data_IF_185962675255
#
_entry.id   IF_185962675255
#
_cell.length_a   1.000
_cell.length_b   1.000
_cell.length_c   1.000
_cell.angle_alpha   90.00
_cell.angle_beta   90.00
_cell.angle_gamma   90.00
#
_symmetry.space_group_name_H-M   'P 1'
#
loop_
_entity.id
_entity.type
_entity.pdbx_description
1 polymer ?
#
# COMPACT_ATOMS: atom_id res chain seq x y z
N UNK A 1 -2.13 13.93 -37.97
CA UNK A 1 -1.42 12.87 -37.20
C UNK A 1 -0.02 13.34 -36.71
N UNK A 2 0.01 14.06 -35.28
CA UNK A 2 1.57 14.49 -34.99
C UNK A 2 2.47 12.99 -34.84
N UNK A 3 2.84 12.68 -35.19
CA UNK A 3 3.93 11.57 -35.27
C UNK A 3 4.84 11.57 -33.61
N UNK A 4 5.79 10.50 -33.01
CA UNK A 4 6.03 10.02 -31.65
C UNK A 4 7.30 10.98 -31.77
N UNK A 5 7.91 11.81 -32.91
CA UNK A 5 8.77 12.24 -32.94
C UNK A 5 8.54 13.62 -32.32
N UNK A 6 7.33 14.37 -33.30
CA UNK A 6 6.94 15.75 -32.48
C UNK A 6 6.58 15.67 -30.97
N UNK A 7 6.01 15.09 -30.66
CA UNK A 7 5.99 14.73 -29.16
C UNK A 7 6.69 14.45 -28.36
N UNK A 8 8.06 14.25 -28.78
CA UNK A 8 9.80 13.89 -28.16
C UNK A 8 10.08 14.94 -28.61
N UNK A 9 10.19 15.66 -30.07
CA UNK A 9 10.93 17.11 -29.44
C UNK A 9 10.52 18.25 -28.50
N UNK A 10 9.35 17.96 -28.67
CA UNK A 10 8.58 18.74 -27.48
C UNK A 10 8.79 18.70 -26.07
N UNK A 11 9.35 17.64 -25.90
CA UNK A 11 9.26 16.94 -24.59
C UNK A 11 11.10 17.05 -24.29
N UNK A 12 12.24 16.76 -25.72
CA UNK A 12 13.42 17.51 -25.50
C UNK A 12 13.67 18.51 -25.97
N UNK A 13 12.78 19.72 -25.97
CA UNK A 13 13.22 21.18 -26.45
C UNK A 13 14.62 22.28 -26.01
N UNK A 14 14.69 23.10 -26.57
CA UNK A 14 15.75 23.81 -25.75
C UNK A 14 15.48 24.18 -24.54
N UNK A 15 14.77 24.48 -23.93
CA UNK A 15 13.82 24.72 -22.59
C UNK A 15 14.89 23.73 -21.41
N UNK A 16 14.25 22.10 -21.99
CA UNK A 16 14.72 21.17 -21.11
C UNK A 16 15.96 21.08 -21.06
N UNK A 17 16.99 21.15 -22.32
CA UNK A 17 18.10 21.50 -22.40
C UNK A 17 18.79 22.48 -21.58
N UNK A 18 18.28 23.57 -21.43
CA UNK A 18 19.20 24.41 -20.96
C UNK A 18 18.21 24.41 -19.14
N UNK A 19 17.35 23.97 -18.86
CA UNK A 19 17.39 23.18 -17.75
C UNK A 19 18.09 22.45 -17.14
N UNK A 20 18.43 21.25 -18.14
CA UNK A 20 19.19 20.23 -17.35
C UNK A 20 21.12 20.69 -17.27
N UNK A 21 21.34 21.74 -18.38
CA UNK A 21 22.27 22.16 -17.93
C UNK A 21 22.62 22.86 -16.86
N UNK A 22 21.51 23.49 -16.52
CA UNK A 22 21.73 25.25 -15.33
C UNK A 22 21.63 23.99 -14.40
N UNK A 23 20.57 23.30 -14.16
CA UNK A 23 20.07 22.13 -12.93
C UNK A 23 21.38 21.04 -12.79
N UNK A 24 22.47 21.11 -13.63
CA UNK A 24 23.32 19.84 -13.63
C UNK A 24 24.89 20.48 -13.46
N UNK A 25 25.00 21.41 -14.20
CA UNK A 25 26.13 22.11 -13.35
C UNK A 25 26.56 22.15 -12.12
N UNK A 26 25.47 22.66 -11.23
CA UNK A 26 26.48 23.04 -9.80
C UNK A 26 26.52 21.80 -9.10
N UNK A 27 25.96 20.34 -9.33
CA UNK A 27 26.19 19.56 -8.72
C UNK A 27 27.34 18.59 -9.08
N UNK A 28 27.50 19.07 -10.36
CA UNK A 28 28.83 18.80 -11.45
C UNK A 28 29.91 19.27 -10.78
N UNK A 29 30.19 20.21 -10.53
CA UNK A 29 30.78 21.40 -10.23
C UNK A 29 31.19 20.88 -8.76
N UNK A 30 30.37 20.63 -8.06
CA UNK A 30 30.38 20.15 -6.46
C UNK A 30 31.24 18.55 -6.30
N UNK A 31 30.96 17.91 -7.20
CA UNK A 31 31.54 16.40 -7.45
C UNK A 31 33.13 16.91 -8.36
N UNK A 32 33.42 17.25 -8.94
CA UNK A 32 34.82 17.77 -9.25
C UNK A 32 34.95 18.40 -8.75
N UNK A 33 34.89 19.95 -7.92
CA UNK A 33 35.63 20.65 -6.69
C UNK A 33 36.34 19.72 -5.67
N UNK A 34 35.16 18.60 -5.49
CA UNK A 34 35.23 17.36 -4.50
C UNK A 34 36.29 16.78 -4.52
N UNK A 35 37.97 16.77 -4.01
CA UNK A 35 38.91 15.90 -3.93
C UNK A 35 38.70 15.42 -2.92
N UNK A 36 38.03 14.36 -3.03
CA UNK A 36 37.68 12.87 -1.93
C UNK A 36 39.34 12.65 -1.46
N UNK A 37 40.07 13.23 -0.45
CA UNK A 37 41.41 13.10 -0.31
C UNK A 37 41.36 12.11 0.92
N UNK A 38 39.61 11.90 1.60
CA UNK A 38 40.21 11.00 2.98
C UNK A 38 38.70 9.71 2.92
N UNK A 39 39.22 8.82 3.40
CA UNK A 39 37.93 7.76 3.76
C UNK A 39 36.70 8.23 4.16
N UNK A 40 35.53 7.62 4.18
CA UNK A 40 34.86 7.95 5.22
C UNK A 40 34.77 7.80 6.70
N UNK A 41 35.79 6.08 6.79
CA UNK A 41 36.66 6.00 8.05
C UNK A 41 37.46 6.76 8.65
N UNK A 42 38.33 7.41 7.57
CA UNK A 42 39.59 8.84 8.30
C UNK A 42 38.27 9.47 8.80
N UNK A 43 37.58 10.18 7.95
CA UNK A 43 37.21 11.11 7.99
C UNK A 43 36.33 11.34 10.00
N UNK A 44 35.18 9.85 10.13
CA UNK A 44 34.84 9.36 11.30
C UNK A 44 35.88 9.71 12.55
N UNK A 45 37.15 8.52 11.99
CA UNK A 45 37.96 8.70 13.09
C UNK A 45 38.44 10.20 13.60
N UNK A 46 38.59 11.04 13.11
CA UNK A 46 39.23 12.40 13.00
C UNK A 46 38.19 13.39 14.15
N UNK A 47 38.31 13.50 14.82
CA UNK A 47 38.01 14.51 16.30
C UNK A 47 37.15 15.92 15.75
N UNK A 48 37.78 16.39 14.47
CA UNK A 48 37.09 17.97 14.40
C UNK A 48 35.92 17.75 13.01
N UNK A 49 36.66 16.77 12.14
CA UNK A 49 35.83 16.60 10.75
C UNK A 49 34.20 15.90 11.05
N UNK A 50 34.46 14.97 12.13
CA UNK A 50 33.09 14.38 11.98
C UNK A 50 31.94 15.16 12.61
N UNK A 51 32.32 16.16 13.15
CA UNK A 51 31.01 17.06 13.62
C UNK A 51 30.52 18.42 12.43
N UNK A 52 31.55 18.22 11.33
CA UNK A 52 31.31 18.80 10.48
C UNK A 52 30.54 18.41 9.75
N UNK A 53 30.62 17.23 9.28
CA UNK A 53 30.57 16.45 8.55
C UNK A 53 28.93 15.78 8.79
N UNK A 54 28.53 15.38 9.90
CA UNK A 54 27.06 15.39 10.71
C UNK A 54 26.52 16.57 10.76
N UNK A 55 26.87 17.20 10.64
CA UNK A 55 26.35 19.09 10.61
C UNK A 55 25.56 19.02 9.17
N UNK A 56 26.52 18.92 7.99
CA UNK A 56 26.04 19.12 6.73
C UNK A 56 24.88 18.02 6.37
N UNK A 57 25.49 16.64 6.55
CA UNK A 57 23.93 15.78 6.35
C UNK A 57 22.90 16.10 7.27
N UNK A 58 23.06 16.30 8.41
CA UNK A 58 22.14 16.74 9.07
C UNK A 58 21.40 17.95 8.34
N UNK A 59 22.29 18.99 7.87
CA UNK A 59 21.04 19.99 7.29
C UNK A 59 20.75 20.05 5.74
N UNK A 60 21.57 18.81 5.38
CA UNK A 60 21.03 18.61 4.22
C UNK A 60 19.30 17.52 4.43
N UNK A 61 19.53 16.49 5.50
CA UNK A 61 18.25 16.26 5.71
C UNK A 61 17.16 16.97 5.89
N UNK A 62 17.58 18.03 6.85
CA UNK A 62 16.46 19.34 7.28
C UNK A 62 16.08 19.94 6.50
N UNK A 63 16.82 19.97 5.24
CA UNK A 63 16.26 21.20 3.91
C UNK A 63 15.20 20.05 3.21
N UNK A 64 15.54 19.04 3.18
CA UNK A 64 14.55 17.52 2.28
C UNK A 64 13.53 18.16 3.01
N UNK A 65 13.38 17.33 4.33
CA UNK A 65 12.34 16.88 5.14
C UNK A 65 11.57 18.59 5.82
N UNK A 66 11.98 19.57 5.78
CA UNK A 66 11.49 20.70 6.51
C UNK A 66 10.43 20.84 5.50
N UNK A 67 10.78 21.59 4.06
CA UNK A 67 9.68 21.71 2.96
C UNK A 67 8.77 20.29 2.85
N UNK A 68 8.66 19.11 2.80
CA UNK A 68 7.81 17.95 2.90
C UNK A 68 6.64 17.78 4.21
N UNK A 69 7.46 18.42 4.87
CA UNK A 69 6.63 18.43 6.16
C UNK A 69 5.62 19.70 6.63
N UNK A 70 6.39 20.69 5.54
CA UNK A 70 5.62 22.04 5.91
C UNK A 70 4.38 21.52 5.01
N UNK A 71 4.68 21.09 3.57
CA UNK A 71 3.29 20.61 2.83
C UNK A 71 2.15 19.58 3.23
N UNK A 72 3.00 18.73 3.98
CA UNK A 72 1.90 17.94 4.67
C UNK A 72 1.17 18.29 5.94
N UNK A 73 1.89 19.08 6.06
CA UNK A 73 0.98 20.54 7.25
C UNK A 73 -0.43 20.95 6.64
N UNK A 74 -0.05 21.74 5.01
CA UNK A 74 -0.80 22.57 4.41
C UNK A 74 -1.81 21.87 3.88
N UNK A 75 -1.84 20.56 3.15
CA UNK A 75 -2.59 19.36 3.12
C UNK A 75 -3.64 18.61 3.77
N UNK A 76 -3.05 18.75 5.29
CA UNK A 76 -3.81 17.78 6.11
C UNK A 76 -4.89 19.25 6.85
N UNK A 77 -4.61 20.59 6.14
CA UNK A 77 -5.53 21.77 6.69
C UNK A 77 -6.55 22.09 5.63
N UNK A 78 -5.91 21.84 3.93
CA UNK A 78 -7.06 21.51 2.88
C UNK A 78 -7.72 19.97 3.11
N UNK A 79 -7.90 19.10 3.48
CA UNK A 79 -8.19 17.66 3.35
C UNK A 79 -9.70 17.90 4.93
N UNK A 80 -9.17 19.10 5.57
CA UNK A 80 -9.92 18.89 6.63
C UNK A 80 -10.83 19.92 6.22
N UNK A 81 -10.87 20.98 5.67
CA UNK A 81 -11.87 22.09 4.48
C UNK A 81 -12.50 21.49 3.85
N UNK A 82 -12.08 20.66 3.14
CA UNK A 82 -12.26 20.02 1.83
C UNK A 82 -13.50 18.98 1.84
N UNK A 83 -13.11 18.10 2.55
CA UNK A 83 -13.37 16.66 2.74
C UNK A 83 -12.56 15.55 2.11
N UNK A 84 -11.84 16.41 1.23
CA UNK A 84 -11.51 15.10 0.31
C UNK A 84 -9.96 15.11 0.37
N UNK A 85 -9.71 13.50 0.81
CA UNK A 85 -8.38 13.61 1.28
C UNK A 85 -7.11 13.26 -0.06
N UNK A 86 -6.34 12.92 0.45
CA UNK A 86 -4.90 12.84 -0.57
C UNK A 86 -3.93 12.25 -0.36
N UNK A 87 -3.19 11.75 -0.58
CA UNK A 87 -2.01 10.68 -0.65
C UNK A 87 -1.31 11.72 -0.19
N UNK A 88 -0.37 11.25 1.02
CA UNK A 88 0.88 11.79 1.99
C UNK A 88 1.69 12.29 0.47
N UNK A 89 2.13 13.83 0.60
CA UNK A 89 3.06 14.20 -0.46
C UNK A 89 4.56 13.26 -0.09
N UNK A 90 4.74 13.15 0.91
CA UNK A 90 6.20 12.26 1.43
C UNK A 90 6.16 10.85 1.58
N UNK A 91 5.01 10.60 1.22
CA UNK A 91 4.42 8.77 0.44
C UNK A 91 4.45 9.04 -1.41
N UNK A 92 3.89 9.95 -1.66
CA UNK A 92 3.91 10.31 -3.08
C UNK A 92 5.47 10.09 -3.77
N UNK A 93 6.40 11.25 -2.68
CA UNK A 93 7.47 11.25 -3.59
C UNK A 93 8.22 10.22 -3.13
N UNK A 94 8.22 9.10 -2.36
CA UNK A 94 8.67 7.96 -1.60
C UNK A 94 8.30 7.27 -2.89
N UNK A 95 7.33 6.86 -3.54
CA UNK A 95 7.00 5.97 -4.38
C UNK A 95 7.44 6.54 -5.97
N UNK A 96 7.65 7.65 -6.46
CA UNK A 96 7.18 8.17 -7.48
C UNK A 96 8.36 8.24 -8.34
N UNK A 97 9.52 8.85 -7.58
CA UNK A 97 10.92 9.21 -7.71
C UNK A 97 11.30 8.27 -7.68
N UNK A 98 12.99 8.08 -8.75
CA UNK A 98 13.86 7.31 -8.32
C UNK A 98 14.99 8.41 -7.44
N UNK A 99 15.96 7.86 -6.42
CA UNK A 99 16.15 6.48 -6.50
C UNK A 99 14.98 6.23 -5.02
N UNK A 100 14.46 7.34 -4.79
CA UNK A 100 13.62 6.98 -3.51
C UNK A 100 12.04 5.86 -3.51
N UNK A 101 11.94 5.31 -4.85
CA UNK A 101 10.89 4.69 -4.53
C UNK A 101 11.58 2.91 -4.39
N UNK A 102 12.72 2.51 -4.49
CA UNK A 102 13.74 1.56 -4.20
C UNK A 102 13.78 1.59 -2.96
N UNK A 103 14.62 3.01 -2.98
CA UNK A 103 15.09 2.84 -1.69
C UNK A 103 13.90 2.60 0.18
N UNK A 104 12.67 3.29 -0.38
CA UNK A 104 11.54 2.72 0.26
C UNK A 104 10.72 1.38 0.20
N UNK A 105 10.87 0.96 -0.99
CA UNK A 105 10.53 -0.57 -1.11
C UNK A 105 11.62 -1.31 -0.63
N UNK A 106 12.52 -1.38 -0.73
CA UNK A 106 13.60 -2.04 0.04
C UNK A 106 13.32 -2.02 1.38
N UNK A 107 13.12 -1.13 1.96
CA UNK A 107 13.23 -0.99 3.23
C UNK A 107 12.07 -1.01 4.00
N UNK A 108 10.92 -1.12 3.35
CA UNK A 108 9.23 -1.88 3.43
C UNK A 108 9.71 -3.58 3.68
N UNK A 109 10.17 -3.70 2.40
CA UNK A 109 10.85 -5.14 2.24
C UNK A 109 11.76 -5.99 3.77
N UNK A 110 12.34 -5.01 3.75
CA UNK A 110 13.31 -5.38 4.56
C UNK A 110 12.95 -5.35 5.92
N UNK A 111 11.71 -4.79 6.70
CA UNK A 111 11.14 -4.72 7.70
C UNK A 111 9.97 -5.65 7.77
N UNK A 112 9.32 -6.09 6.25
CA UNK A 112 8.43 -7.11 6.48
C UNK A 112 9.31 -8.26 6.81
N UNK A 113 10.49 -8.59 6.54
CA UNK A 113 10.85 -9.89 6.61
C UNK A 113 11.90 -10.25 7.80
N UNK A 114 12.14 -8.79 8.57
CA UNK A 114 12.52 -8.82 9.93
C UNK A 114 11.29 -8.99 11.16
N UNK A 115 10.17 -8.67 10.75
CA UNK A 115 8.78 -8.90 11.43
C UNK A 115 8.35 -10.40 11.91
N UNK A 116 8.00 -10.42 10.13
CA UNK A 116 7.42 -11.83 9.57
C UNK A 116 8.31 -13.03 9.99
N UNK A 117 9.63 -12.94 9.81
CA UNK A 117 10.27 -14.24 10.27
C UNK A 117 10.07 -14.52 11.79
N UNK A 118 9.83 -13.30 12.52
CA UNK A 118 9.82 -14.26 13.91
C UNK A 118 8.03 -14.82 14.22
N UNK A 119 7.12 -14.05 13.23
CA UNK A 119 6.14 -14.60 14.23
C UNK A 119 5.43 -15.59 13.05
N UNK A 120 5.49 -15.70 11.79
CA UNK A 120 4.87 -16.74 10.92
C UNK A 120 5.18 -18.01 10.61
N UNK A 121 6.29 -17.92 11.76
CA UNK A 121 7.03 -19.51 11.28
C UNK A 121 6.74 -20.00 13.09
N UNK A 122 6.23 -19.59 13.88
CA UNK A 122 5.22 -20.25 15.04
C UNK A 122 3.58 -20.39 14.86
N UNK A 123 3.00 -19.97 13.94
CA UNK A 123 1.68 -20.07 14.02
C UNK A 123 1.61 -21.48 13.51
N UNK A 124 0.87 -22.11 14.37
CA UNK A 124 0.14 -23.49 13.59
C UNK A 124 -0.23 -22.99 11.99
N UNK A 125 0.12 -24.09 10.62
CA UNK A 125 -0.06 -23.84 9.66
C UNK A 125 -1.58 -24.54 9.15
N UNK A 126 -2.68 -24.26 9.35
CA UNK A 126 -4.00 -24.54 8.83
C UNK A 126 -4.01 -25.69 7.95
N UNK A 127 -3.10 -25.48 6.70
CA UNK A 127 -3.20 -26.69 5.92
C UNK A 127 -2.46 -28.05 6.16
N UNK A 128 -2.05 -27.81 6.53
CA UNK A 128 -1.33 -28.99 7.67
C UNK A 128 -1.92 -29.67 8.82
N UNK A 129 -2.30 -28.70 9.33
CA UNK A 129 -3.64 -29.36 10.48
C UNK A 129 -4.87 -29.72 10.45
N UNK A 130 -5.54 -29.37 9.16
CA UNK A 130 -6.63 -29.72 9.01
C UNK A 130 -7.06 -29.92 7.16
N UNK A 131 -8.08 -30.80 7.19
CA UNK A 131 -8.18 -30.99 5.98
C UNK A 131 -9.19 -30.53 5.28
N UNK A 132 -8.48 -29.89 3.85
CA UNK A 132 -9.78 -29.05 2.82
C UNK A 132 -9.78 -29.98 1.58
N UNK A 133 -11.28 -30.36 1.75
CA UNK A 133 -12.07 -30.75 1.07
C UNK A 133 -12.34 -29.89 -0.05
N UNK A 134 -11.45 -29.37 -1.35
CA UNK A 134 -11.68 -28.14 -2.31
C UNK A 134 -12.75 -29.27 -3.36
N UNK A 135 -13.98 -28.62 -3.94
CA UNK A 135 -14.66 -28.52 -5.25
C UNK A 135 -13.67 -29.44 -6.23
N UNK A 136 -14.27 -30.75 -6.83
CA UNK A 136 -13.56 -31.21 -7.92
C UNK A 136 -13.83 -31.01 -9.29
N UNK A 137 -14.30 -29.83 -8.95
CA UNK A 137 -14.52 -28.91 -10.38
C UNK A 137 -14.57 -27.43 -10.25
N UNK A 138 -14.23 -26.80 -11.23
CA UNK A 138 -14.54 -25.26 -11.21
C UNK A 138 -13.42 -24.55 -10.25
N UNK A 139 -12.92 -24.90 -9.88
CA UNK A 139 -11.89 -24.12 -8.66
C UNK A 139 -10.80 -23.41 -9.69
N UNK A 140 -10.20 -23.88 -11.31
CA UNK A 140 -9.17 -23.44 -11.72
C UNK A 140 -9.50 -22.10 -12.42
N UNK A 141 -10.63 -21.75 -12.85
CA UNK A 141 -11.21 -20.77 -13.17
C UNK A 141 -12.14 -19.79 -12.42
N UNK A 142 -11.78 -20.07 -11.52
CA UNK A 142 -12.52 -19.09 -10.16
C UNK A 142 -11.46 -18.16 -9.68
N UNK A 143 -12.51 -17.16 -9.90
CA UNK A 143 -11.63 -15.55 -9.23
C UNK A 143 -12.38 -15.21 -7.75
N UNK A 144 -12.27 -14.40 -7.17
CA UNK A 144 -12.94 -14.10 -5.65
C UNK A 144 -12.22 -12.84 -5.18
N UNK A 145 -13.20 -11.87 -5.62
CA UNK A 145 -13.17 -10.36 -4.80
C UNK A 145 -13.54 -10.13 -3.82
N UNK A 146 -12.22 -10.15 -2.49
CA UNK A 146 -13.41 -10.07 -1.17
C UNK A 146 -12.55 -8.39 -0.81
N UNK A 147 -13.53 -8.35 -0.55
CA UNK A 147 -14.06 -6.63 -0.21
C UNK A 147 -14.34 -6.21 1.22
N UNK A 148 -13.05 -5.78 1.87
CA UNK A 148 -13.07 -5.31 3.32
C UNK A 148 -13.49 -4.12 3.02
N UNK A 149 -14.42 -3.47 4.06
CA UNK A 149 -15.38 -2.64 4.74
C UNK A 149 -14.49 -2.36 5.89
N UNK A 150 -14.73 -0.67 6.05
CA UNK A 150 -14.55 -0.58 7.44
C UNK A 150 -15.65 0.60 8.03
N UNK A 151 -15.32 0.62 9.14
CA UNK A 151 -16.53 1.29 10.01
C UNK A 151 -18.33 1.24 9.92
N UNK A 152 -18.93 0.31 8.65
CA UNK A 152 -20.03 0.70 8.50
C UNK A 152 -20.67 -0.22 9.47
N UNK A 153 -21.85 0.00 9.71
CA UNK A 153 -23.01 -0.90 10.71
C UNK A 153 -23.93 -1.58 9.78
N UNK A 154 -23.85 -2.57 9.97
CA UNK A 154 -25.31 -3.37 9.80
C UNK A 154 -27.03 -2.80 10.25
N UNK A 155 -26.73 -1.95 10.97
CA UNK A 155 -27.96 -1.45 11.41
C UNK A 155 -28.57 -0.17 10.63
N UNK A 156 -27.80 0.12 10.07
CA UNK A 156 -27.92 1.45 9.17
C UNK A 156 -27.91 0.84 7.43
N UNK A 157 -27.95 -0.31 7.22
CA UNK A 157 -27.62 -0.98 5.89
C UNK A 157 -29.28 -1.32 5.79
N UNK A 158 -29.97 -0.07 4.48
CA UNK A 158 -31.24 -0.74 3.86
C UNK A 158 -31.74 -1.72 3.78
N UNK A 159 -31.07 -2.63 3.05
CA UNK A 159 -31.56 -4.04 2.83
C UNK A 159 -31.16 -4.92 4.19
N UNK A 160 -30.81 -4.89 5.24
CA UNK A 160 -30.67 -5.39 6.55
C UNK A 160 -32.10 -4.43 7.71
N UNK A 161 -33.31 -4.30 6.87
CA UNK A 161 -34.13 -3.25 7.60
C UNK A 161 -33.64 -1.81 8.12
N UNK A 162 -33.03 -1.01 7.67
CA UNK A 162 -32.79 0.16 8.21
C UNK A 162 -33.93 1.14 7.49
N UNK A 163 -34.86 2.21 8.04
CA UNK A 163 -35.72 3.07 7.72
C UNK A 163 -35.20 3.57 6.38
N UNK A 164 -33.77 4.15 6.53
CA UNK A 164 -33.49 4.73 5.00
C UNK A 164 -32.79 3.87 4.22
N UNK A 165 -32.83 4.10 2.93
CA UNK A 165 -32.70 3.42 1.87
C UNK A 165 -30.88 3.52 1.33
N UNK A 166 -30.58 3.39 2.15
CA UNK A 166 -28.96 3.32 2.18
C UNK A 166 -27.81 2.84 0.96
N UNK A 167 -29.04 1.54 0.87
CA UNK A 167 -28.01 0.40 -0.21
C UNK A 167 -28.86 0.12 -1.29
N UNK A 168 -29.32 1.09 -1.93
CA UNK A 168 -30.11 0.94 -3.49
C UNK A 168 -29.98 0.05 -4.16
N UNK A 169 -28.39 -0.09 -4.89
CA UNK A 169 -27.92 -0.67 -5.71
C UNK A 169 -28.06 -1.94 -4.96
N UNK A 170 -27.47 -2.66 -3.86
CA UNK A 170 -27.67 -3.54 -3.09
C UNK A 170 -28.69 -4.43 -4.01
N UNK A 171 -29.60 -3.54 -3.21
CA UNK A 171 -31.03 -3.98 -3.07
C UNK A 171 -31.46 -4.66 -4.84
N UNK A 172 -30.65 -4.13 -5.79
CA UNK A 172 -31.26 -4.56 -7.01
C UNK A 172 -30.33 -5.98 -7.54
N UNK A 173 -29.13 -6.29 -7.17
CA UNK A 173 -28.60 -7.61 -7.05
C UNK A 173 -29.80 -8.69 -7.29
N UNK A 174 -29.29 -9.42 -8.00
CA UNK A 174 -30.49 -10.71 -8.43
C UNK A 174 -29.94 -12.06 -7.45
N UNK A 175 -28.55 -12.03 -6.96
CA UNK A 175 -27.92 -13.12 -6.26
C UNK A 175 -27.21 -12.94 -5.12
N UNK A 176 -27.54 -11.83 -4.46
CA UNK A 176 -27.49 -11.32 -3.28
C UNK A 176 -27.87 -11.85 -2.16
N UNK A 177 -26.97 -12.46 -1.57
CA UNK A 177 -27.27 -12.68 0.13
C UNK A 177 -26.67 -11.71 1.05
N UNK A 178 -27.41 -10.87 2.39
CA UNK A 178 -27.34 -10.29 2.95
C UNK A 178 -27.34 -10.88 4.87
N UNK A 179 -26.45 -10.37 5.27
CA UNK A 179 -26.23 -11.19 6.48
C UNK A 179 -25.66 -10.33 7.88
N UNK A 180 -26.51 -10.10 8.71
CA UNK A 180 -26.32 -9.31 10.02
C UNK A 180 -24.68 -10.25 10.49
N UNK A 181 -23.86 -9.44 10.29
CA UNK A 181 -22.19 -9.73 11.06
C UNK A 181 -21.90 -8.51 12.63
N UNK A 182 -21.68 -9.56 13.29
CA UNK A 182 -20.71 -9.08 14.67
C UNK A 182 -19.62 -8.76 14.18
N UNK A 183 -18.98 -8.13 14.69
CA UNK A 183 -17.13 -7.82 14.64
C UNK A 183 -16.45 -8.66 15.55
N UNK A 184 -15.75 -9.27 15.41
CA UNK A 184 -14.84 -9.81 16.51
C UNK A 184 -13.46 -8.77 17.59
N UNK A 185 -13.80 -7.55 16.78
CA UNK A 185 -13.18 -6.42 17.91
C UNK A 185 -13.52 -5.19 17.07
N UNK A 186 -13.40 -4.15 17.67
CA UNK A 186 -14.00 -2.52 17.06
C UNK A 186 -13.11 -1.80 16.83
N UNK A 187 -11.78 -2.19 17.27
CA UNK A 187 -10.37 -1.56 16.29
C UNK A 187 -10.08 -2.43 14.71
N UNK A 188 -9.47 -1.78 13.67
CA UNK A 188 -9.56 -2.28 12.77
C UNK A 188 -8.35 -3.32 12.52
N UNK A 189 -7.20 -2.79 13.18
CA UNK A 189 -5.97 -3.35 13.44
C UNK A 189 -6.15 -4.83 14.05
N UNK A 190 -7.14 -4.57 15.23
CA UNK A 190 -7.07 -5.64 16.02
C UNK A 190 -8.52 -7.07 15.51
N UNK A 191 -9.29 -6.33 14.63
CA UNK A 191 -10.59 -6.92 13.76
C UNK A 191 -9.44 -7.87 13.03
N UNK A 192 -9.03 -7.50 11.92
CA UNK A 192 -8.09 -7.65 10.71
C UNK A 192 -7.40 -8.80 11.45
N UNK A 193 -6.78 -9.16 12.67
CA UNK A 193 -6.01 -10.23 13.35
C UNK A 193 -7.09 -11.39 13.57
N UNK A 194 -8.42 -11.02 13.78
CA UNK A 194 -9.07 -12.50 14.32
C UNK A 194 -9.97 -12.69 13.33
N UNK A 195 -10.37 -12.01 12.23
CA UNK A 195 -11.77 -12.10 11.29
C UNK A 195 -11.48 -13.35 9.97
N UNK A 196 -9.70 -13.23 10.02
CA UNK A 196 -8.91 -13.94 8.63
C UNK A 196 -8.49 -15.51 9.33
N UNK A 197 -8.53 -15.53 10.79
CA UNK A 197 -8.54 -17.40 11.36
C UNK A 197 -9.45 -17.60 11.84
N UNK A 198 -9.54 -19.20 11.56
CA UNK A 198 -10.85 -20.01 12.44
C UNK A 198 -10.95 -19.30 13.87
N UNK A 199 -12.15 -19.50 14.12
CA UNK A 199 -12.28 -19.62 15.67
C UNK A 199 -11.59 -20.11 16.42
N UNK A 200 -11.03 -19.34 17.36
CA UNK A 200 -9.63 -19.62 18.66
C UNK A 200 -8.25 -19.74 18.15
N UNK A 201 -8.07 -19.07 16.55
CA UNK A 201 -7.01 -19.20 15.73
C UNK A 201 -6.69 -17.58 16.28
N UNK A 202 -7.53 -17.01 17.32
CA UNK A 202 -6.88 -15.59 17.80
C UNK A 202 -7.00 -15.62 19.22
N UNK A 203 -6.35 -15.04 20.12
CA UNK A 203 -5.99 -15.46 22.08
C UNK A 203 -7.13 -14.37 21.73
N UNK A 204 -7.89 -14.05 23.12
CA UNK A 204 -8.89 -13.36 23.79
C UNK A 204 -8.07 -12.26 24.48
N UNK A 205 -6.99 -11.95 24.19
CA UNK A 205 -6.33 -10.92 24.78
C UNK A 205 -6.59 -9.29 24.10
N UNK A 206 -5.93 -8.44 24.63
CA UNK A 206 -5.98 -6.82 24.33
C UNK A 206 -5.31 -6.84 22.98
N UNK A 207 -3.65 -7.66 22.74
CA UNK A 207 -3.29 -7.75 21.27
C UNK A 207 -4.05 -8.68 20.40
N UNK A 208 -5.16 -9.04 20.16
CA UNK A 208 -5.64 -10.38 19.41
C UNK A 208 -4.61 -11.14 18.86
N UNK A 209 -3.35 -11.62 19.54
CA UNK A 209 -2.47 -12.47 19.52
C UNK A 209 -2.73 -13.71 18.78
N UNK A 210 -2.03 -13.60 17.29
CA UNK A 210 -2.65 -14.73 16.27
C UNK A 210 -1.61 -16.45 16.91
N UNK A 211 -2.29 -17.36 16.64
CA UNK A 211 -1.62 -18.87 17.15
C UNK A 211 -1.81 -19.54 15.84
N UNK A 212 -2.60 -19.17 14.63
CA UNK A 212 -2.58 -19.47 13.55
C UNK A 212 -2.27 -18.96 12.45
N UNK A 213 -1.76 -19.60 10.94
CA UNK A 213 -2.14 -18.68 9.82
C UNK A 213 -3.45 -17.83 9.54
N UNK A 214 -3.44 -17.29 8.21
CA UNK A 214 -4.67 -16.71 7.78
C UNK A 214 -4.94 -17.43 6.73
N UNK A 215 -6.70 -17.79 6.08
CA UNK A 215 -7.05 -17.82 5.43
C UNK A 215 -6.38 -17.92 3.80
N UNK A 216 -5.66 -16.64 4.00
CA UNK A 216 -4.52 -16.52 2.93
C UNK A 216 -3.65 -17.02 2.76
N UNK A 217 -2.96 -18.09 3.20
CA UNK A 217 -2.23 -18.50 3.59
C UNK A 217 -2.62 -20.42 3.04
N UNK A 218 -3.96 -20.58 3.26
CA UNK A 218 -4.92 -21.71 2.58
C UNK A 218 -5.07 -21.29 0.97
N UNK A 219 -5.37 -20.34 1.07
CA UNK A 219 -5.75 -20.22 -0.61
C UNK A 219 -4.44 -20.08 -1.52
N UNK A 220 -3.34 -19.67 -0.58
CA UNK A 220 -1.87 -19.64 -1.71
C UNK A 220 -1.52 -21.19 -1.71
N UNK A 221 -2.16 -21.66 -0.80
CA UNK A 221 -1.87 -23.48 -0.91
C UNK A 221 -2.45 -24.10 -2.01
N UNK A 222 -3.36 -23.79 -2.29
CA UNK A 222 -4.74 -23.95 -2.92
C UNK A 222 -4.20 -23.85 -4.67
N UNK A 223 -3.19 -22.97 -4.38
CA UNK A 223 -2.60 -22.57 -6.43
C UNK A 223 -3.14 -21.13 -6.26
N UNK A 224 -4.20 -20.59 -5.40
CA UNK A 224 -4.79 -19.00 -5.56
C UNK A 224 -3.27 -18.27 -5.84
N UNK A 225 -3.40 -17.76 -7.21
CA UNK A 225 -2.74 -16.06 -7.02
C UNK A 225 -3.40 -15.03 -5.92
N UNK A 226 -2.98 -13.92 -5.21
CA UNK A 226 -3.52 -13.52 -5.34
C UNK A 226 -2.82 -11.49 -5.31
N UNK A 227 -3.83 -10.26 -5.09
CA UNK A 227 -3.71 -9.17 -5.13
C UNK A 227 -4.13 -8.67 -4.16
N UNK A 228 -3.46 -7.42 -3.22
CA UNK A 228 -4.46 -6.48 -2.48
C UNK A 228 -4.13 -4.87 -2.73
N UNK A 229 -5.10 -4.77 -2.65
CA UNK A 229 -5.03 -3.28 -3.20
C UNK A 229 -6.24 -2.40 -2.41
N UNK A 230 -5.38 -1.36 -0.95
CA UNK A 230 -5.61 -0.80 0.24
C UNK A 230 -6.19 1.02 -0.56
N UNK A 231 -7.17 1.45 0.33
CA UNK A 231 -6.77 2.84 0.92
C UNK A 231 -6.56 2.95 2.03
N UNK A 232 -6.65 1.93 3.00
CA UNK A 232 -5.76 2.34 4.04
C UNK A 232 -4.31 1.69 4.30
N UNK A 233 -3.82 2.33 5.35
CA UNK A 233 -2.54 2.19 5.43
C UNK A 233 -2.20 0.68 6.88
N UNK A 234 -2.72 -0.24 6.89
CA UNK A 234 -2.82 -1.27 7.67
C UNK A 234 -1.10 -2.49 7.42
N UNK A 235 -0.37 -2.02 6.88
CA UNK A 235 1.03 -2.64 6.37
C UNK A 235 0.89 -3.64 6.98
N UNK A 236 1.30 -4.15 8.44
CA UNK A 236 1.43 -5.56 8.73
C UNK A 236 0.14 -6.45 9.09
N UNK A 237 -0.82 -5.99 8.27
CA UNK A 237 -2.00 -7.18 7.82
C UNK A 237 -1.80 -7.50 6.57
N UNK A 238 -1.34 -6.71 5.60
CA UNK A 238 -0.99 -6.70 4.14
C UNK A 238 -0.12 -7.40 4.07
N UNK A 239 1.43 -7.13 4.45
CA UNK A 239 2.54 -7.95 4.46
C UNK A 239 2.57 -9.56 4.79
N UNK A 240 1.27 -9.72 5.81
CA UNK A 240 1.26 -11.05 6.24
C UNK A 240 0.13 -12.17 5.52
N UNK A 241 -0.87 -11.48 4.26
CA UNK A 241 -1.60 -12.20 3.66
C UNK A 241 -0.59 -13.20 2.95
N UNK A 242 0.32 -12.76 2.56
CA UNK A 242 1.14 -13.70 1.24
C UNK A 242 0.69 -13.63 -0.06
N UNK A 243 0.21 -12.12 -0.28
CA UNK A 243 -0.05 -11.67 -1.92
C UNK A 243 1.22 -11.53 -2.37
N UNK A 244 0.70 -12.00 -4.12
CA UNK A 244 1.42 -11.92 -5.19
C UNK A 244 2.04 -10.27 -5.01
N UNK A 245 0.83 -9.32 -5.41
CA UNK A 245 1.14 -7.90 -5.23
C UNK A 245 0.39 -7.13 -4.36
N UNK A 246 0.25 -6.11 -3.41
CA UNK A 246 0.53 -5.45 -2.87
C UNK A 246 0.62 -3.98 -3.09
N UNK A 247 -0.56 -2.85 -3.28
CA UNK A 247 -0.66 -1.99 -3.21
C UNK A 247 -1.91 -0.96 -2.67
N UNK A 248 -0.90 0.03 -1.89
CA UNK A 248 -1.49 0.87 -0.80
C UNK A 248 -2.21 2.50 -1.12
N UNK A 249 -2.74 3.11 -0.73
CA UNK A 249 -3.31 4.55 -1.07
C UNK A 249 -2.33 5.15 -1.42
N UNK A 250 -1.22 5.46 -0.96
CA UNK A 250 -0.08 6.01 -1.14
C UNK A 250 0.48 5.60 -3.05
N UNK A 251 0.45 4.54 -3.03
CA UNK A 251 0.98 3.77 -4.22
C UNK A 251 0.06 3.77 -5.39
N UNK A 252 -0.89 3.96 -4.94
CA UNK A 252 -2.43 3.88 -5.76
C UNK A 252 -2.18 4.95 -6.12
N UNK A 253 -1.90 6.20 -5.69
CA UNK A 253 -2.39 7.49 -6.09
C UNK A 253 -0.84 8.30 -6.28
N UNK A 254 0.54 7.29 -6.30
CA UNK A 254 1.58 8.33 -6.92
C UNK A 254 1.53 7.82 -8.12
N UNK A 255 0.43 6.76 -8.69
CA UNK A 255 0.14 5.99 -10.13
C UNK A 255 0.15 7.37 -11.11
N UNK A 256 0.86 7.27 -12.37
CA UNK A 256 0.60 8.67 -12.82
C UNK A 256 -0.88 8.48 -13.54
N UNK A 257 -1.59 7.76 -14.04
CA UNK A 257 -3.36 7.82 -14.38
C UNK A 257 -3.73 8.25 -12.81
N UNK A 258 -3.48 8.13 -12.14
CA UNK A 258 -4.54 8.75 -10.80
C UNK A 258 -3.81 9.97 -10.43
N UNK A 259 -2.86 10.83 -11.37
CA UNK A 259 -2.63 12.12 -10.66
C UNK A 259 -4.06 13.01 -11.02
N UNK A 260 -4.59 14.08 -10.15
CA UNK A 260 -5.37 14.84 -10.30
C UNK A 260 -6.53 14.41 -10.23
N UNK A 261 -6.58 12.97 -9.91
CA UNK A 261 -8.07 12.51 -9.25
C UNK A 261 -8.16 12.10 -7.71
N UNK A 262 -9.54 12.52 -7.18
CA UNK A 262 -9.62 11.90 -5.49
C UNK A 262 -9.13 10.39 -5.04
N UNK A 263 -8.18 10.63 -4.03
CA UNK A 263 -8.10 9.37 -3.40
C UNK A 263 -9.19 8.55 -3.09
N UNK A 264 -9.86 7.83 -3.82
CA UNK A 264 -11.27 7.26 -2.68
C UNK A 264 -11.19 5.97 -3.72
N UNK A 265 -12.17 5.31 -2.50
CA UNK A 265 -12.26 3.54 -2.97
C UNK A 265 -12.90 3.19 -4.05
N UNK A 266 -12.96 4.51 -5.57
CA UNK A 266 -13.30 4.04 -6.99
C UNK A 266 -11.77 3.95 -7.38
N UNK A 267 -10.76 4.30 -7.28
CA UNK A 267 -9.77 3.94 -7.44
C UNK A 267 -8.94 2.54 -7.33
N UNK A 268 -9.67 2.02 -6.32
CA UNK A 268 -9.49 0.30 -6.44
C UNK A 268 -10.15 -0.41 -7.15
N UNK A 269 -11.04 0.01 -8.00
CA UNK A 269 -11.73 -0.48 -9.21
C UNK A 269 -10.72 -0.42 -10.61
N UNK A 270 -9.86 0.23 -10.86
CA UNK A 270 -8.76 0.61 -11.64
C UNK A 270 -7.98 -0.39 -11.44
N UNK A 271 -7.29 -0.93 -10.27
CA UNK A 271 -6.34 -2.01 -10.04
C UNK A 271 -7.23 -3.10 -10.27
N UNK A 272 -8.59 -3.25 -9.59
CA UNK A 272 -9.11 -4.53 -9.81
C UNK A 272 -9.26 -5.09 -10.75
N UNK A 273 -9.35 -4.12 -12.13
CA UNK A 273 -9.79 -4.19 -13.40
C UNK A 273 -8.61 -5.08 -14.34
N UNK A 274 -7.62 -3.89 -13.82
CA UNK A 274 -5.87 -4.33 -14.10
C UNK A 274 -5.58 -5.62 -13.72
N UNK A 275 -5.99 -6.27 -12.00
CA UNK A 275 -5.24 -7.51 -11.72
C UNK A 275 -6.03 -8.65 -12.29
N UNK A 276 -7.46 -8.40 -13.08
CA UNK A 276 -8.15 -9.17 -13.61
C UNK A 276 -7.22 -9.61 -14.77
N UNK A 277 -7.33 -8.82 -15.88
CA UNK A 277 -6.62 -8.84 -17.17
C UNK A 277 -5.24 -9.68 -17.08
N UNK A 278 -4.57 -9.50 -15.80
CA UNK A 278 -2.97 -9.85 -15.70
C UNK A 278 -3.08 -11.67 -15.37
N UNK A 279 -4.75 -11.97 -14.68
CA UNK A 279 -4.58 -13.30 -14.32
C UNK A 279 -5.37 -14.24 -14.95
N UNK A 280 -5.68 -14.29 -16.58
CA UNK A 280 -6.69 -14.60 -17.49
C UNK A 280 -7.32 -16.09 -17.36
N UNK A 281 -6.10 -16.43 -16.54
CA UNK A 281 -6.43 -18.03 -16.57
C UNK A 281 -7.25 -18.35 -15.02
N UNK A 282 -7.84 -17.36 -14.29
CA UNK A 282 -8.57 -17.28 -13.02
C UNK A 282 -7.83 -18.06 -11.68
N UNK A 283 -8.29 -18.91 -10.79
CA UNK A 283 -7.98 -19.10 -9.60
C UNK A 283 -7.12 -17.91 -8.78
N UNK A 284 -7.78 -16.64 -9.00
CA UNK A 284 -6.95 -15.70 -8.50
C UNK A 284 -7.75 -15.27 -7.42
N UNK A 285 -7.34 -14.42 -6.45
CA UNK A 285 -8.09 -13.51 -5.46
C UNK A 285 -7.64 -12.06 -5.19
N UNK A 286 -8.67 -11.46 -5.56
CA UNK A 286 -8.29 -10.14 -5.09
C UNK A 286 -9.09 -9.21 -4.10
N UNK A 287 -8.07 -8.70 -2.94
CA UNK A 287 -8.35 -7.97 -1.87
C UNK A 287 -8.67 -6.36 -2.01
N UNK A 288 -9.44 -6.52 -2.00
CA UNK A 288 -9.75 -4.74 -1.67
C UNK A 288 -10.61 -4.17 -0.33
N UNK A 289 -9.58 -3.29 0.34
CA UNK A 289 -9.53 -2.83 1.53
C UNK A 289 -9.75 -1.59 1.17
N UNK A 290 -11.08 -1.11 1.64
CA UNK A 290 -11.92 0.13 1.02
C UNK A 290 -11.64 0.86 2.82
N UNK A 291 -11.77 2.24 2.09
CA UNK A 291 -11.54 3.70 3.53
C UNK A 291 -13.29 3.55 4.28
N UNK A 292 -13.94 2.97 3.54
CA UNK A 292 -15.52 2.91 4.27
C UNK A 292 -16.22 4.23 4.00
N UNK A 293 -17.04 3.89 5.57
CA UNK A 293 -17.67 4.96 5.89
C UNK A 293 -17.31 6.25 6.37
#
# INVERSE_FOLDING_TARGET
MTTDIDLSKEVVGKGFIMWTILTCLIPLFFIWSNTCRYTLLRQLLTRGQRIRNVAVVLLAGLLVWAPIRLMEKQQKRIEKATGVDMPSYGGVVANSYLPSNWLSALGLYAWAQADESSDVKSLINPTKKFTYQAPAEGLDDTYVVFVIGETTRWDHMGILGYDRDTTPKLAQEKNLVAYRGYSCDTATKLSLRCMFVREGGASDNPQRTLKEQNVFAVLKQLGFSSDLFAMQSEMWFYTNTMADNIAYREQIGAEPRNRGKNVDDMLLLSEMEQSLKNHPQGKHLIVLHTKGS
#
